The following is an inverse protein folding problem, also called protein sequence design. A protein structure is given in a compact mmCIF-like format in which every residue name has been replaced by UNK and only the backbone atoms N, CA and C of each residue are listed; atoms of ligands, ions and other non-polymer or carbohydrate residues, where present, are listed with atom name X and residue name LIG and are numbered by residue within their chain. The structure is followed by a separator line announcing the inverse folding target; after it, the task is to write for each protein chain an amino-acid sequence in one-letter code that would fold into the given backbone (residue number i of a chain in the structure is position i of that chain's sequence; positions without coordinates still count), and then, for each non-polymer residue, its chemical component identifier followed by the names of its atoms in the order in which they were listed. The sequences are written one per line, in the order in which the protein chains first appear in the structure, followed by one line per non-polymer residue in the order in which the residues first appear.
data_IF_844940143131
#
_entry.id   IF_844940143131
#
_cell.length_a   1.000
_cell.length_b   1.000
_cell.length_c   1.000
_cell.angle_alpha   90.00
_cell.angle_beta   90.00
_cell.angle_gamma   90.00
#
_symmetry.space_group_name_H-M   'P 1'
#
loop_
_entity.id
_entity.type
_entity.pdbx_description
1 polymer ?
#
# COMPACT_ATOMS: atom_id res chain seq x y z
N UNK A 1 25.41 14.30 0.56
CA UNK A 1 23.43 13.85 0.54
C UNK A 1 22.98 12.67 0.54
N UNK A 2 22.83 12.33 1.87
CA UNK A 2 21.99 10.73 2.07
C UNK A 2 20.40 10.73 1.15
N UNK A 3 21.15 9.91 -0.06
CA UNK A 3 20.00 9.25 -0.44
C UNK A 3 19.32 7.79 1.04
N UNK A 4 18.12 8.58 1.68
CA UNK A 4 17.56 7.87 2.41
C UNK A 4 17.00 6.72 2.01
N UNK A 5 17.71 5.63 2.18
CA UNK A 5 17.25 4.32 1.57
C UNK A 5 15.79 3.91 2.18
N UNK A 6 14.77 4.26 1.60
CA UNK A 6 13.37 3.91 2.94
C UNK A 6 13.39 2.42 3.06
N UNK A 7 12.92 2.11 4.07
CA UNK A 7 12.97 0.75 4.53
C UNK A 7 11.39 0.69 4.68
N UNK A 8 11.28 -1.23 4.28
CA UNK A 8 10.09 -1.45 4.34
C UNK A 8 9.17 -1.10 5.75
N UNK A 9 9.79 -1.16 7.01
CA UNK A 9 9.35 -0.77 8.32
C UNK A 9 8.94 0.61 7.90
N UNK A 10 9.73 1.49 7.54
CA UNK A 10 8.93 2.66 7.17
C UNK A 10 7.87 3.17 6.15
N UNK A 11 7.88 2.41 5.00
CA UNK A 11 7.21 2.50 4.15
C UNK A 11 5.31 1.44 4.75
N UNK A 12 5.82 0.68 5.86
CA UNK A 12 4.75 0.23 6.15
C UNK A 12 3.59 1.18 7.64
N UNK A 13 4.65 1.81 8.65
CA UNK A 13 4.72 3.31 9.33
C UNK A 13 3.71 4.19 8.69
N UNK A 14 4.23 4.75 7.17
CA UNK A 14 3.36 6.23 6.24
C UNK A 14 2.14 4.92 5.87
N UNK A 15 1.98 3.50 5.31
CA UNK A 15 0.89 3.09 5.65
C UNK A 15 -0.40 3.00 6.27
N UNK A 16 0.33 3.01 7.62
CA UNK A 16 -0.71 2.61 8.80
C UNK A 16 -1.25 4.54 9.13
N UNK A 17 -0.77 5.23 8.48
CA UNK A 17 -0.88 6.52 8.26
C UNK A 17 -1.93 6.91 7.49
N UNK A 18 -2.23 6.13 6.59
CA UNK A 18 -3.23 6.86 5.52
C UNK A 18 -4.83 5.83 6.13
N UNK A 19 -5.88 6.92 6.43
CA UNK A 19 -7.01 6.52 6.66
C UNK A 19 -8.00 6.43 5.59
N UNK A 20 -8.58 5.11 5.58
CA UNK A 20 -9.58 4.95 4.59
C UNK A 20 -10.32 6.00 4.19
N UNK A 21 -10.83 6.02 3.32
CA UNK A 21 -11.88 7.50 2.37
C UNK A 21 -13.14 7.32 2.94
N UNK A 22 -13.31 6.21 2.97
CA UNK A 22 -15.15 6.08 3.70
C UNK A 22 -15.15 5.68 4.96
N UNK A 23 -14.10 5.20 5.54
CA UNK A 23 -13.86 5.35 6.95
C UNK A 23 -12.57 5.99 7.57
N UNK A 24 -12.90 7.76 8.15
CA UNK A 24 -11.36 7.65 8.48
C UNK A 24 -10.70 7.44 9.64
N UNK A 25 -11.43 6.43 10.60
CA UNK A 25 -11.01 6.25 11.79
C UNK A 25 -10.09 5.53 11.70
N UNK A 26 -10.16 4.54 10.46
CA UNK A 26 -9.51 3.08 10.46
C UNK A 26 -8.41 3.11 9.32
N UNK A 27 -7.02 2.88 9.05
CA UNK A 27 -5.86 3.04 8.54
C UNK A 27 -6.38 1.77 7.20
N UNK A 28 -6.00 2.09 6.22
CA UNK A 28 -5.91 0.89 4.83
C UNK A 28 -4.69 -0.34 5.67
N UNK A 29 -4.24 0.02 6.60
CA UNK A 29 -3.17 -1.28 7.31
C UNK A 29 -4.10 -1.94 8.26
N UNK A 30 -5.13 -1.27 9.15
CA UNK A 30 -6.00 -1.99 9.90
C UNK A 30 -6.71 -2.53 9.40
N UNK A 31 -7.74 -2.05 8.16
CA UNK A 31 -8.45 -3.06 7.61
C UNK A 31 -7.82 -4.19 6.86
N UNK A 32 -7.03 -4.39 7.10
CA UNK A 32 -6.50 -5.22 6.19
C UNK A 32 -6.22 -5.43 4.59
N UNK A 33 -6.69 -4.20 4.04
CA UNK A 33 -6.14 -3.80 2.79
C UNK A 33 -4.65 -3.70 2.10
N UNK A 34 -3.81 -3.63 2.57
CA UNK A 34 -2.44 -3.56 2.58
C UNK A 34 -2.00 -5.16 2.94
N UNK A 35 -1.71 -5.76 1.93
CA UNK A 35 -1.31 -6.84 2.59
C UNK A 35 0.62 -7.39 2.13
N UNK A 36 1.39 -6.27 1.53
CA UNK A 36 2.48 -6.83 1.06
C UNK A 36 2.82 -5.79 0.84
N UNK A 37 4.37 -5.06 1.01
CA UNK A 37 5.10 -4.76 0.78
C UNK A 37 6.71 -4.66 0.68
N UNK A 38 6.91 -4.83 -1.18
CA UNK A 38 8.29 -5.36 -1.35
C UNK A 38 9.04 -4.47 -2.22
N UNK A 39 10.31 -4.58 -2.08
CA UNK A 39 11.00 -3.45 -2.96
C UNK A 39 11.63 -4.21 -4.26
N UNK A 40 11.21 -4.19 -5.54
CA UNK A 40 11.77 -4.91 -6.65
C UNK A 40 12.75 -3.23 -7.16
N UNK A 41 14.06 -3.68 -6.49
CA UNK A 41 15.40 -2.45 -7.09
C UNK A 41 14.81 -1.33 -5.69
N UNK A 42 14.78 0.17 -7.01
CA UNK A 42 14.71 0.99 -6.47
C UNK A 42 12.95 1.35 -6.27
N UNK A 43 12.05 0.39 -6.97
CA UNK A 43 10.47 0.53 -6.62
C UNK A 43 10.10 -0.27 -5.91
N UNK A 44 8.89 0.69 -5.34
CA UNK A 44 8.11 -0.21 -3.77
C UNK A 44 7.22 -0.52 -4.27
N UNK A 45 7.09 -2.05 -4.38
CA UNK A 45 5.96 -2.48 -4.92
C UNK A 45 5.09 -3.03 -3.85
N UNK A 46 3.60 -2.21 -3.52
CA UNK A 46 2.54 -2.27 -2.37
C UNK A 46 1.42 -3.52 -3.13
N UNK A 47 0.81 -4.36 -2.33
CA UNK A 47 0.28 -5.43 -3.05
C UNK A 47 -1.17 -4.94 -2.00
N UNK A 48 -2.71 -5.00 -2.33
CA UNK A 48 -3.32 -4.52 -2.02
C UNK A 48 -4.67 -5.59 -2.30
N UNK A 49 -5.68 -6.42 -1.31
CA UNK A 49 -6.57 -7.23 -1.53
C UNK A 49 -8.04 -6.49 -1.26
N UNK A 50 -8.98 -6.29 -2.29
CA UNK A 50 -9.96 -5.92 -2.27
C UNK A 50 -11.00 -5.90 -1.16
N UNK A 51 -11.49 -5.30 -0.67
CA UNK A 51 -12.56 -5.90 0.56
C UNK A 51 -13.68 -6.33 0.12
N UNK A 52 -13.99 -5.04 -1.02
CA UNK A 52 -15.11 -4.89 -1.65
C UNK A 52 -15.04 -4.87 -2.91
N UNK A 53 -15.65 -6.15 -3.72
CA UNK A 53 -15.99 -7.10 -4.54
C UNK A 53 -15.94 -5.79 -5.94
N UNK A 54 -15.58 -5.01 -7.20
CA UNK A 54 -15.48 -4.46 -7.64
C UNK A 54 -15.93 -3.09 -7.43
N UNK A 55 -16.19 -2.47 -6.21
CA UNK A 55 -16.36 -0.81 -5.76
C UNK A 55 -15.48 0.32 -6.58
N UNK A 56 -15.77 1.39 -7.16
CA UNK A 56 -14.72 2.74 -6.76
C UNK A 56 -14.30 2.85 -6.13
N UNK A 57 -14.43 2.57 -4.93
CA UNK A 57 -13.63 3.04 -3.52
C UNK A 57 -12.30 2.27 -3.80
N UNK A 58 -11.72 1.29 -4.22
CA UNK A 58 -11.01 0.73 -4.32
C UNK A 58 -9.80 1.45 -5.06
N UNK A 59 -10.32 2.17 -6.65
CA UNK A 59 -9.34 2.55 -6.93
C UNK A 59 -9.07 3.93 -6.30
N UNK A 60 -10.03 4.71 -5.36
CA UNK A 60 -9.41 5.56 -4.39
C UNK A 60 -8.81 5.21 -3.44
N UNK A 61 -9.04 4.39 -2.95
CA UNK A 61 -7.48 3.51 -1.64
C UNK A 61 -6.24 3.46 -2.32
N UNK A 62 -6.32 2.78 -3.50
CA UNK A 62 -5.14 2.92 -4.81
C UNK A 62 -4.70 4.08 -4.58
N UNK A 63 -5.09 5.15 -5.36
CA UNK A 63 -4.94 6.23 -5.28
C UNK A 63 -4.23 7.45 -4.31
N UNK A 64 -5.01 7.19 -3.16
CA UNK A 64 -4.38 7.64 -1.59
C UNK A 64 -3.33 7.36 -1.05
N UNK A 65 -3.09 5.78 -0.90
CA UNK A 65 -2.16 5.20 -0.79
C UNK A 65 -0.97 5.84 -1.54
N UNK A 66 -1.16 5.72 -3.26
CA UNK A 66 -0.09 6.31 -4.22
C UNK A 66 0.30 7.63 -3.46
N UNK A 67 -0.43 8.27 -3.28
CA UNK A 67 -0.28 9.90 -3.22
C UNK A 67 0.21 9.81 -1.86
N UNK A 68 -0.08 9.48 -0.69
CA UNK A 68 0.73 9.33 0.81
C UNK A 68 2.13 9.03 0.64
N UNK A 69 2.73 7.96 0.16
CA UNK A 69 3.78 7.58 -0.16
C UNK A 69 4.42 8.55 -1.04
N UNK A 70 4.08 8.87 -2.30
CA UNK A 70 4.49 9.88 -3.40
C UNK A 70 4.86 11.16 -2.42
N UNK A 71 4.15 11.95 -1.56
CA UNK A 71 4.49 13.05 -0.73
C UNK A 71 5.56 12.92 0.19
N UNK A 72 5.62 11.72 0.97
CA UNK A 72 7.45 10.98 1.54
C UNK A 72 8.70 10.68 1.07
N UNK A 73 8.44 11.35 -0.52
CA UNK A 73 9.68 11.47 -1.22
C UNK A 73 9.78 9.89 -2.22
N UNK A 74 8.83 8.77 -2.09
CA UNK A 74 8.92 7.64 -3.02
C UNK A 74 8.26 7.95 -4.57
N UNK A 75 8.85 8.21 -5.08
CA UNK A 75 8.25 8.52 -6.60
C UNK A 75 8.30 6.82 -7.51
N UNK A 76 8.86 5.99 -7.24
CA UNK A 76 8.94 4.87 -7.75
C UNK A 76 7.84 3.89 -7.43
N UNK A 77 6.84 3.77 -7.44
CA UNK A 77 5.79 3.04 -6.30
C UNK A 77 4.86 2.24 -7.69
N UNK A 78 4.89 1.31 -7.31
CA UNK A 78 3.72 0.78 -8.15
C UNK A 78 2.55 -0.37 -7.12
N UNK A 79 1.23 0.22 -6.91
CA UNK A 79 0.43 -0.47 -6.58
C UNK A 79 -0.32 -1.86 -7.26
N UNK A 80 -0.14 -3.03 -6.80
CA UNK A 80 -0.51 -4.45 -7.73
C UNK A 80 -1.77 -5.09 -6.41
N UNK A 81 -2.90 -5.06 -7.15
CA UNK A 81 -4.30 -5.55 -6.40
C UNK A 81 -4.18 -7.23 -6.92
N UNK A 82 -4.69 -7.54 -5.85
CA UNK A 82 -4.39 -9.42 -5.76
C UNK A 82 -5.75 -9.74 -5.49
N UNK A 83 -6.69 -10.08 -6.30
CA UNK A 83 -7.90 -10.87 -6.13
C UNK A 83 -8.17 -12.11 -5.89
N UNK A 84 -7.25 -13.21 -6.60
CA UNK A 84 -7.11 -14.55 -6.78
C UNK A 84 -5.79 -14.68 -6.93
N UNK A 85 -5.19 -15.72 -6.77
CA UNK A 85 -5.46 -16.83 -5.12
C UNK A 85 -5.01 -16.03 -3.79
N UNK A 86 -5.39 -15.74 -2.82
CA UNK A 86 -4.76 -15.63 -1.19
C UNK A 86 -3.78 -16.80 -1.23
N UNK A 87 -2.52 -16.15 -1.47
CA UNK A 87 -1.30 -16.83 -0.53
C UNK A 87 -1.27 -17.55 -1.21
N UNK A 88 0.04 -17.63 -1.77
CA UNK A 88 1.10 -19.20 -1.96
C UNK A 88 2.35 -19.02 -0.63
N UNK A 89 2.21 -19.25 0.29
CA UNK A 89 3.15 -19.16 1.70
C UNK A 89 4.45 -20.53 1.01
N UNK A 90 5.12 -20.61 -0.08
CA UNK A 90 6.12 -21.37 -0.55
C UNK A 90 7.35 -20.76 0.18
N UNK A 91 7.16 -21.39 1.92
CA UNK A 91 8.81 -20.98 2.20
C UNK A 91 8.40 -22.50 2.96
#
# INVERSE_FOLDING_TARGET
MHAQSVTLDQVWSWLGEVPDPEIPVISVVDLGIVRDVAFDGDECVVTITPTYSGCPAMQVISDAVGEALRARGLDKLRIVTQLSPAWTTDW
#
